data_IF_076796764299
#
_entry.id   IF_076796764299
#
_cell.length_a   1.000
_cell.length_b   1.000
_cell.length_c   1.000
_cell.angle_alpha   90.00
_cell.angle_beta   90.00
_cell.angle_gamma   90.00
#
_symmetry.space_group_name_H-M   'P 1'
#
loop_
_entity.id
_entity.type
_entity.pdbx_description
1 polymer ?
#
# COMPACT_ATOMS: atom_id res chain seq x y z
N UNK A 1 -27.47 -33.35 8.05
CA UNK A 1 -27.53 -32.00 8.28
C UNK A 1 -26.11 -31.34 7.45
N UNK A 2 -26.28 -31.00 6.40
CA UNK A 2 -24.77 -30.39 5.49
C UNK A 2 -24.84 -28.73 6.00
N UNK A 3 -23.89 -28.42 6.44
CA UNK A 3 -23.36 -27.00 6.65
C UNK A 3 -23.22 -26.18 4.98
N UNK A 4 -24.16 -25.29 5.02
CA UNK A 4 -23.34 -24.76 3.34
C UNK A 4 -22.19 -23.48 4.04
N UNK A 5 -21.38 -24.36 3.41
CA UNK A 5 -20.08 -23.70 3.71
C UNK A 5 -20.26 -21.90 2.70
N UNK A 6 -19.96 -20.87 3.16
CA UNK A 6 -19.78 -19.49 2.67
C UNK A 6 -18.76 -19.62 1.27
N UNK A 7 -18.91 -19.58 -0.02
CA UNK A 7 -18.02 -19.72 -0.92
C UNK A 7 -17.45 -18.49 -1.11
N UNK A 8 -16.03 -17.58 -0.31
CA UNK A 8 -15.81 -16.29 -0.98
C UNK A 8 -15.30 -16.15 -1.92
N UNK A 9 -15.49 -15.07 -2.72
CA UNK A 9 -15.18 -15.33 -4.24
C UNK A 9 -13.60 -14.80 -4.70
N UNK A 10 -13.00 -14.06 -3.44
CA UNK A 10 -11.93 -13.57 -3.27
C UNK A 10 -10.79 -14.97 -2.68
N UNK A 11 -10.34 -15.78 -3.49
CA UNK A 11 -9.64 -16.94 -2.56
C UNK A 11 -8.95 -16.64 -1.75
N UNK A 12 -8.34 -15.41 -0.92
CA UNK A 12 -7.56 -15.34 0.02
C UNK A 12 -7.56 -16.18 1.82
N UNK A 13 -7.31 -17.25 2.14
CA UNK A 13 -8.04 -17.46 3.18
C UNK A 13 -5.78 -17.20 4.29
N UNK A 14 -5.57 -16.67 4.86
CA UNK A 14 -4.40 -16.37 5.66
C UNK A 14 -4.27 -17.27 6.52
N UNK A 15 -3.33 -18.31 7.20
CA UNK A 15 -3.20 -18.84 7.77
C UNK A 15 -1.71 -18.93 8.41
N UNK A 16 -1.20 -18.12 9.25
CA UNK A 16 0.31 -17.68 9.36
C UNK A 16 0.89 -18.73 10.51
N UNK A 17 1.28 -19.98 9.76
CA UNK A 17 1.97 -21.13 10.82
C UNK A 17 3.67 -21.25 10.07
N UNK A 18 3.89 -20.46 11.12
CA UNK A 18 5.93 -20.50 10.91
C UNK A 18 6.36 -20.32 10.10
N UNK A 19 7.57 -19.15 9.75
CA UNK A 19 8.35 -18.36 8.77
C UNK A 19 9.45 -18.69 9.32
N UNK A 20 10.33 -19.95 8.52
CA UNK A 20 11.81 -20.51 9.12
C UNK A 20 12.55 -19.42 7.71
N UNK A 21 13.06 -18.80 8.06
CA UNK A 21 14.27 -18.29 6.66
C UNK A 21 15.40 -18.67 7.31
N UNK A 22 16.22 -18.97 6.10
CA UNK A 22 17.62 -19.61 6.04
C UNK A 22 18.36 -18.81 5.39
N UNK A 23 19.79 -17.79 5.00
CA UNK A 23 20.65 -17.57 4.39
C UNK A 23 21.99 -18.34 4.17
N UNK A 24 22.06 -18.69 2.81
CA UNK A 24 23.15 -19.07 2.04
C UNK A 24 23.87 -17.70 1.16
N UNK A 25 25.04 -17.42 1.71
CA UNK A 25 26.37 -16.95 0.96
C UNK A 25 26.70 -17.64 0.12
N UNK A 26 26.86 -16.87 -1.06
CA UNK A 26 28.36 -17.38 -2.42
C UNK A 26 29.07 -16.70 -2.82
N UNK A 27 30.42 -17.04 -3.19
CA UNK A 27 31.69 -16.59 -2.52
C UNK A 27 32.25 -16.36 -4.06
N UNK A 28 33.27 -15.04 -4.20
CA UNK A 28 33.77 -14.96 -5.56
C UNK A 28 35.09 -14.78 -5.91
N UNK A 29 35.21 -15.36 -7.41
CA UNK A 29 36.59 -15.28 -8.09
C UNK A 29 36.11 -15.47 -8.98
N UNK A 30 37.15 -15.52 -10.34
CA UNK A 30 38.60 -14.68 -10.09
C UNK A 30 38.48 -14.18 -11.95
N UNK A 31 39.84 -13.30 -12.22
CA UNK A 31 40.48 -13.08 -13.45
C UNK A 31 41.57 -14.49 -13.92
N UNK A 32 42.37 -14.73 -14.60
CA UNK A 32 43.48 -14.55 -15.28
C UNK A 32 44.13 -13.51 -16.77
N UNK A 33 45.20 -13.35 -16.50
CA UNK A 33 45.74 -12.34 -17.30
C UNK A 33 45.91 -12.65 -19.17
N UNK A 34 46.30 -11.89 -20.05
CA UNK A 34 46.44 -11.29 -21.13
C UNK A 34 47.50 -12.54 -21.91
N UNK A 35 47.98 -12.66 -23.40
CA UNK A 35 49.08 -11.87 -23.56
C UNK A 35 48.56 -11.15 -25.90
N UNK A 36 48.55 -9.97 -25.84
CA UNK A 36 49.31 -9.38 -26.78
C UNK A 36 49.41 -10.15 -28.70
N UNK A 37 48.69 -9.83 -30.06
CA UNK A 37 49.57 -9.36 -30.54
C UNK A 37 48.65 -8.71 -32.15
N UNK A 38 48.90 -7.29 -32.08
CA UNK A 38 48.61 -6.43 -33.60
C UNK A 38 49.92 -7.32 -34.73
N UNK A 39 48.70 -7.42 -36.16
CA UNK A 39 49.35 -6.94 -37.31
C UNK A 39 48.52 -6.20 -38.09
N UNK A 40 48.77 -4.53 -38.52
CA UNK A 40 48.42 -3.79 -39.61
C UNK A 40 48.10 -4.32 -40.77
N UNK A 41 47.18 -3.95 -41.55
CA UNK A 41 47.34 -4.52 -43.13
C UNK A 41 46.49 -3.01 -43.56
N UNK A 42 46.81 -2.78 -44.90
CA UNK A 42 46.18 -1.42 -45.18
C UNK A 42 44.82 -1.72 -46.27
N UNK A 43 44.14 -1.39 -46.50
CA UNK A 43 43.00 0.01 -47.37
C UNK A 43 42.16 -1.45 -48.39
N UNK A 44 41.22 -1.16 -48.51
CA UNK A 44 40.27 -1.03 -49.50
C UNK A 44 38.75 -0.15 -48.69
N UNK A 45 38.17 1.30 -49.79
CA UNK A 45 37.08 1.64 -49.03
C UNK A 45 35.56 1.23 -50.26
N UNK A 46 35.61 -0.30 -49.33
CA UNK A 46 33.72 -0.45 -49.80
C UNK A 46 33.06 0.75 -49.19
N UNK A 47 31.76 1.16 -49.87
CA UNK A 47 31.63 2.84 -49.46
C UNK A 47 30.01 1.62 -48.71
N UNK A 48 29.74 1.44 -47.51
CA UNK A 48 28.61 1.39 -46.76
C UNK A 48 27.44 2.55 -46.56
N UNK A 49 26.44 2.25 -46.75
CA UNK A 49 25.33 3.04 -46.23
C UNK A 49 25.41 3.95 -44.75
N UNK A 50 25.47 5.10 -44.81
CA UNK A 50 25.79 5.41 -43.38
C UNK A 50 24.67 5.01 -42.58
N UNK A 51 24.75 4.24 -41.79
CA UNK A 51 23.94 4.22 -40.82
C UNK A 51 24.52 4.71 -39.85
N UNK A 52 23.88 6.38 -39.42
CA UNK A 52 24.67 6.75 -37.93
C UNK A 52 24.36 6.17 -36.83
N UNK A 53 25.94 5.85 -36.43
CA UNK A 53 25.88 4.76 -35.03
C UNK A 53 25.59 5.57 -33.90
N UNK A 54 25.85 7.00 -33.41
CA UNK A 54 25.36 7.43 -32.49
C UNK A 54 24.39 8.05 -32.05
N UNK A 55 22.96 7.68 -32.84
CA UNK A 55 21.49 7.41 -32.26
C UNK A 55 21.50 6.59 -30.90
N UNK A 56 22.18 6.35 -29.94
CA UNK A 56 21.84 6.04 -28.97
C UNK A 56 20.38 6.37 -28.93
N UNK A 57 18.95 5.23 -28.74
CA UNK A 57 18.12 5.94 -28.23
C UNK A 57 18.17 6.85 -26.68
N UNK A 58 16.88 7.46 -26.56
CA UNK A 58 17.38 8.34 -25.41
C UNK A 58 17.29 7.23 -24.21
N UNK A 59 17.97 7.10 -22.94
CA UNK A 59 17.39 6.11 -21.72
C UNK A 59 16.14 6.25 -21.82
N UNK A 60 15.79 4.98 -21.63
CA UNK A 60 13.86 5.33 -21.67
C UNK A 60 14.13 4.88 -19.90
N UNK A 61 13.83 6.17 -19.85
CA UNK A 61 13.23 6.89 -18.26
C UNK A 61 12.75 5.44 -17.67
N UNK A 62 12.70 4.97 -16.58
CA UNK A 62 11.86 3.84 -16.17
C UNK A 62 10.48 4.80 -16.01
N UNK A 63 9.09 3.92 -16.33
CA UNK A 63 8.36 3.77 -16.33
C UNK A 63 7.67 3.92 -14.53
N UNK A 64 8.01 4.87 -13.96
CA UNK A 64 7.49 5.30 -12.40
C UNK A 64 6.01 4.64 -12.07
N UNK A 65 6.18 3.29 -11.89
CA UNK A 65 5.04 2.19 -11.87
C UNK A 65 4.82 2.62 -10.03
N UNK A 66 5.51 3.07 -9.17
CA UNK A 66 5.29 2.95 -8.04
C UNK A 66 6.03 1.28 -7.45
N UNK A 67 6.50 0.58 -8.20
CA UNK A 67 6.91 -0.68 -8.38
C UNK A 67 8.77 -1.33 -8.59
N UNK A 68 9.16 -1.35 -7.61
CA UNK A 68 10.90 -2.50 -8.18
C UNK A 68 10.63 -3.09 -8.96
N UNK A 69 11.62 -3.75 -9.69
CA UNK A 69 11.65 -4.73 -10.85
C UNK A 69 11.11 -5.39 -10.09
N UNK A 70 11.66 -6.31 -8.88
CA UNK A 70 10.90 -7.54 -8.17
C UNK A 70 9.31 -7.45 -7.97
N UNK A 71 8.56 -6.50 -8.02
CA UNK A 71 7.21 -6.24 -7.84
C UNK A 71 6.76 -5.11 -6.03
N UNK A 72 8.19 -5.18 -5.78
CA UNK A 72 7.97 -4.18 -4.14
C UNK A 72 8.02 -2.89 -4.10
N UNK A 73 6.63 -2.52 -3.43
CA UNK A 73 6.25 -1.07 -3.97
C UNK A 73 7.29 -0.02 -3.61
N UNK A 74 7.64 0.97 -4.01
CA UNK A 74 8.50 1.75 -3.66
C UNK A 74 8.50 2.95 -2.18
N UNK A 75 9.08 3.52 -1.27
CA UNK A 75 8.56 4.05 -0.65
C UNK A 75 8.12 5.72 -0.70
N UNK A 76 8.31 6.23 -1.98
CA UNK A 76 7.34 7.29 -2.31
C UNK A 76 5.53 6.73 -3.15
N UNK A 77 5.69 5.49 -3.31
CA UNK A 77 4.52 4.99 -3.58
C UNK A 77 3.40 4.80 -2.25
N UNK A 78 3.86 4.31 -1.41
CA UNK A 78 3.50 4.19 -0.50
C UNK A 78 2.96 5.16 0.58
N UNK A 79 3.85 6.33 0.57
CA UNK A 79 3.66 7.48 0.61
C UNK A 79 2.50 8.40 -0.03
N UNK A 80 2.72 8.22 -1.32
CA UNK A 80 1.69 9.01 -1.94
C UNK A 80 0.39 8.48 -1.32
N UNK A 81 0.31 6.88 -1.56
CA UNK A 81 -1.05 6.17 -1.13
C UNK A 81 -1.28 6.30 0.18
N UNK A 82 -0.87 6.82 1.27
CA UNK A 82 -1.68 7.05 2.37
C UNK A 82 -1.67 8.31 2.39
N UNK A 83 -1.46 9.53 1.98
CA UNK A 83 -1.66 10.94 2.18
C UNK A 83 -2.40 10.90 1.50
N UNK A 84 -3.04 10.32 -0.05
CA UNK A 84 -4.46 9.93 -0.48
C UNK A 84 -6.00 9.51 0.01
N UNK A 85 -5.26 8.75 0.73
CA UNK A 85 -5.82 7.59 0.85
C UNK A 85 -6.35 8.68 2.75
N UNK A 86 -5.66 9.21 3.33
CA UNK A 86 -5.86 10.30 4.09
C UNK A 86 -6.98 11.18 3.92
N UNK A 87 -6.39 11.92 3.19
CA UNK A 87 -6.95 13.17 2.78
C UNK A 87 -8.05 12.91 2.37
N UNK A 88 -8.04 11.85 1.54
CA UNK A 88 -9.54 11.26 1.05
C UNK A 88 -10.82 10.96 2.32
N UNK A 89 -10.02 10.16 2.98
CA UNK A 89 -10.83 9.32 4.47
C UNK A 89 -11.69 10.70 5.74
N UNK A 90 -10.70 11.80 5.23
CA UNK A 90 -11.06 13.18 6.14
C UNK A 90 -12.64 13.70 5.69
N UNK A 91 -12.28 14.03 4.16
CA UNK A 91 -13.77 14.51 3.21
C UNK A 91 -14.66 13.72 3.48
N UNK A 92 -14.21 12.04 3.27
CA UNK A 92 -15.65 10.71 3.07
C UNK A 92 -16.52 11.60 4.06
N UNK A 93 -15.73 11.02 6.05
CA UNK A 93 -16.81 11.20 6.39
C UNK A 93 -17.23 12.48 6.72
N UNK A 94 -16.81 13.64 6.12
CA UNK A 94 -18.05 15.03 6.39
C UNK A 94 -18.96 14.54 5.46
N UNK A 95 -18.68 13.96 3.97
CA UNK A 95 -19.81 13.61 3.05
C UNK A 95 -21.17 12.33 3.59
N UNK A 96 -20.09 11.49 4.58
CA UNK A 96 -21.49 10.72 5.04
C UNK A 96 -21.98 10.52 6.23
N UNK A 97 -21.05 11.61 6.85
CA UNK A 97 -22.22 12.41 8.35
C UNK A 97 -23.41 13.32 7.62
N UNK A 98 -23.56 14.28 6.64
CA UNK A 98 -24.24 14.92 5.85
C UNK A 98 -25.36 14.11 5.19
N UNK A 99 -25.10 12.65 4.95
CA UNK A 99 -26.33 11.96 4.30
C UNK A 99 -27.25 12.04 5.20
N UNK A 100 -28.91 12.01 4.66
CA UNK A 100 -30.12 11.01 5.70
C UNK A 100 -29.55 10.32 6.79
N UNK A 101 -28.99 8.98 6.09
CA UNK A 101 -28.37 8.22 7.07
C UNK A 101 -27.69 8.54 8.64
N UNK A 102 -26.63 9.08 8.15
CA UNK A 102 -25.51 9.38 9.11
C UNK A 102 -26.59 11.06 10.22
N UNK A 103 -27.45 11.64 9.56
CA UNK A 103 -28.27 12.42 10.85
C UNK A 103 -28.91 11.95 11.40
N UNK A 104 -29.63 10.81 11.03
CA UNK A 104 -30.17 9.39 12.06
C UNK A 104 -29.60 8.77 12.68
N UNK A 105 -28.35 8.72 12.45
CA UNK A 105 -27.49 7.76 13.73
C UNK A 105 -27.22 8.36 14.80
N UNK A 106 -26.85 9.85 13.95
CA UNK A 106 -26.09 10.61 14.75
C UNK A 106 -27.38 11.31 16.13
N UNK A 107 -28.70 11.20 15.72
CA UNK A 107 -29.99 12.07 16.47
C UNK A 107 -29.89 10.71 17.69
N UNK A 108 -29.89 9.33 17.09
CA UNK A 108 -30.14 8.25 17.99
C UNK A 108 -29.01 7.88 18.89
N UNK A 109 -27.68 8.37 18.79
CA UNK A 109 -26.68 8.33 19.70
C UNK A 109 -26.95 9.54 20.58
N UNK A 110 -27.27 10.94 20.23
CA UNK A 110 -28.08 11.83 21.34
C UNK A 110 -28.80 11.70 22.06
N UNK A 111 -29.94 11.37 21.56
CA UNK A 111 -30.89 10.82 22.15
C UNK A 111 -30.83 9.51 23.54
N UNK A 112 -29.33 8.66 23.19
CA UNK A 112 -28.86 7.42 24.16
C UNK A 112 -27.99 8.05 24.94
N UNK A 113 -27.68 9.42 24.36
CA UNK A 113 -26.61 10.16 25.53
C UNK A 113 -27.49 10.91 26.81
N UNK A 114 -28.14 11.79 26.29
CA UNK A 114 -29.23 12.01 26.84
C UNK A 114 -30.15 11.81 27.83
N UNK A 115 -30.64 10.33 27.43
CA UNK A 115 -31.15 9.69 28.36
C UNK A 115 -30.36 8.69 29.49
N UNK A 116 -28.80 8.24 29.19
CA UNK A 116 -28.60 8.10 29.68
C UNK A 116 -27.83 9.33 30.67
N UNK A 117 -27.95 10.36 30.27
CA UNK A 117 -27.72 11.38 31.55
C UNK A 117 -28.45 11.41 32.53
N UNK A 118 -29.87 12.15 32.02
CA UNK A 118 -31.08 11.74 32.71
C UNK A 118 -31.09 10.79 33.98
N UNK A 119 -30.63 9.56 33.14
CA UNK A 119 -30.60 8.53 34.51
C UNK A 119 -30.03 9.01 35.62
N UNK A 120 -28.25 9.20 35.20
CA UNK A 120 -27.27 9.42 35.90
C UNK A 120 -27.56 11.00 37.04
N UNK A 121 -28.55 11.74 36.34
CA UNK A 121 -28.97 12.89 37.47
C UNK A 121 -30.47 12.31 38.36
N UNK A 122 -31.02 11.66 37.72
CA UNK A 122 -31.90 10.82 38.40
C UNK A 122 -31.18 10.02 40.07
N UNK A 123 -30.03 9.37 39.41
CA UNK A 123 -29.41 8.63 40.73
C UNK A 123 -28.89 9.32 41.73
N UNK A 124 -28.08 10.23 41.27
CA UNK A 124 -27.45 11.32 42.15
C UNK A 124 -28.55 12.15 42.58
N UNK A 125 -29.75 12.35 42.44
CA UNK A 125 -30.61 12.93 43.26
C UNK A 125 -31.44 12.16 44.31
N UNK A 126 -31.39 11.24 43.68
CA UNK A 126 -31.91 10.01 44.93
C UNK A 126 -31.16 9.52 46.03
N UNK A 127 -29.62 9.17 45.93
CA UNK A 127 -28.41 9.75 46.43
C UNK A 127 -28.41 10.89 47.85
N UNK A 128 -28.52 11.70 47.00
CA UNK A 128 -28.75 13.20 48.10
C UNK A 128 -29.93 13.74 48.82
N UNK A 129 -30.77 12.93 48.64
CA UNK A 129 -32.30 12.57 49.27
C UNK A 129 -33.15 11.79 49.44
N UNK A 130 -32.10 10.97 50.62
CA UNK A 130 -32.59 9.16 51.20
C UNK A 130 -34.33 9.65 51.57
N UNK A 131 -34.78 10.52 52.09
CA UNK A 131 -35.96 10.88 52.63
C UNK A 131 -37.01 11.00 51.86
N UNK A 132 -37.30 11.73 50.50
CA UNK A 132 -37.94 12.42 49.90
C UNK A 132 -38.92 11.09 49.02
N UNK A 133 -38.98 10.08 49.32
CA UNK A 133 -40.02 8.94 48.76
C UNK A 133 -40.69 8.54 50.09
#
# INVERSE_FOLDING_TARGET
MAAAVPTSKNGWTFRVTEVRISLTAGSVGGMPDEPAQEPEAPVEPVVEPVIDPMRTPPPTEPVDTGYTPSGVPTFESVREKIETRYGTAIGAAELDAETPEGRTIEEQYEARQRAAAERLAQIRESMRNPDSQ
#
